data_IF_322196084013
#
_entry.id   IF_322196084013
#
_cell.length_a   1.000
_cell.length_b   1.000
_cell.length_c   1.000
_cell.angle_alpha   90.00
_cell.angle_beta   90.00
_cell.angle_gamma   90.00
#
_symmetry.space_group_name_H-M   'P 1'
#
loop_
_entity.id
_entity.type
_entity.pdbx_description
1 polymer ?
#
# COMPACT_ATOMS: atom_id res chain seq x y z
N UNK A 1 74.51 37.89 -25.50
CA UNK A 1 73.46 37.16 -26.58
C UNK A 1 73.35 35.63 -25.96
N UNK A 2 72.17 35.35 -25.22
CA UNK A 2 71.57 34.25 -25.17
C UNK A 2 71.68 33.71 -24.01
N UNK A 3 70.60 33.49 -23.70
CA UNK A 3 69.11 33.22 -22.86
C UNK A 3 69.94 31.72 -22.31
N UNK A 4 69.35 31.20 -21.09
CA UNK A 4 68.66 30.14 -20.29
C UNK A 4 68.16 30.44 -19.33
N UNK A 5 66.47 30.00 -19.32
CA UNK A 5 66.01 30.01 -18.03
C UNK A 5 65.58 28.83 -17.87
N UNK A 6 65.82 28.60 -16.36
CA UNK A 6 65.50 27.33 -15.82
C UNK A 6 64.32 27.10 -14.93
N UNK A 7 62.91 26.86 -15.59
CA UNK A 7 61.43 27.20 -14.95
C UNK A 7 61.56 25.79 -13.65
N UNK A 8 61.01 26.58 -12.83
CA UNK A 8 60.47 25.27 -11.55
C UNK A 8 60.00 24.31 -12.46
N UNK A 9 59.77 23.33 -11.51
CA UNK A 9 58.92 22.12 -11.53
C UNK A 9 57.89 22.49 -10.93
N UNK A 10 56.56 22.75 -11.29
CA UNK A 10 55.44 22.81 -10.09
C UNK A 10 54.86 21.29 -10.25
N UNK A 11 54.69 20.84 -8.89
CA UNK A 11 53.70 19.55 -8.10
C UNK A 11 52.49 20.10 -8.47
N UNK A 12 51.91 18.95 -9.48
CA UNK A 12 50.28 19.26 -8.89
C UNK A 12 49.68 18.35 -7.64
N UNK A 13 49.98 18.65 -7.07
CA UNK A 13 48.57 17.74 -5.91
C UNK A 13 47.36 17.12 -6.47
N UNK A 14 47.09 16.23 -6.98
CA UNK A 14 45.22 15.78 -7.40
C UNK A 14 45.18 15.20 -6.14
N UNK A 15 44.61 15.90 -5.75
CA UNK A 15 43.47 15.91 -4.39
C UNK A 15 42.21 15.07 -5.10
N UNK A 16 42.00 13.72 -4.98
CA UNK A 16 41.25 12.94 -4.77
C UNK A 16 39.49 13.50 -4.49
N UNK A 17 38.77 13.89 -4.81
CA UNK A 17 37.85 13.75 -4.27
C UNK A 17 36.57 12.27 -4.29
N UNK A 18 36.71 11.61 -3.28
CA UNK A 18 36.17 10.29 -2.73
C UNK A 18 34.90 11.11 -2.79
N UNK A 19 33.73 10.32 -4.00
CA UNK A 19 32.42 10.48 -3.68
C UNK A 19 32.29 10.02 -2.94
N UNK A 20 31.68 10.27 -2.00
CA UNK A 20 30.59 9.68 -0.70
C UNK A 20 29.49 9.37 -1.60
N UNK A 21 29.16 8.13 -1.93
CA UNK A 21 27.72 7.62 -1.98
C UNK A 21 27.20 8.05 -1.13
N UNK A 22 25.72 8.70 -0.82
CA UNK A 22 25.15 8.71 0.05
C UNK A 22 24.51 7.40 -0.22
N UNK A 23 24.54 5.94 0.88
CA UNK A 23 23.50 5.31 1.18
C UNK A 23 22.43 5.68 1.57
N UNK A 24 21.55 5.68 0.23
CA UNK A 24 19.77 6.12 1.10
C UNK A 24 20.15 4.73 1.86
N UNK A 25 19.06 5.11 3.28
CA UNK A 25 18.66 4.18 4.51
C UNK A 25 18.17 2.84 4.07
N UNK A 26 18.19 1.49 4.62
CA UNK A 26 17.49 0.65 3.69
C UNK A 26 15.88 1.02 4.75
N UNK A 27 15.23 0.44 3.71
CA UNK A 27 13.86 0.69 3.68
C UNK A 27 13.94 0.22 5.27
N UNK A 28 13.14 0.56 6.33
CA UNK A 28 12.75 0.77 7.64
C UNK A 28 11.67 0.02 7.39
N UNK A 29 11.09 -1.15 8.38
CA UNK A 29 9.88 -1.88 8.82
C UNK A 29 8.76 -0.75 9.46
N UNK A 30 9.38 0.46 9.66
CA UNK A 30 8.72 1.80 10.14
C UNK A 30 8.04 2.44 9.28
N UNK A 31 8.71 2.58 8.37
CA UNK A 31 7.82 3.57 6.85
C UNK A 31 6.92 2.67 6.40
N UNK A 32 6.70 1.86 6.79
CA UNK A 32 5.52 0.90 5.91
C UNK A 32 4.51 0.92 7.00
N UNK A 33 4.84 0.82 8.61
CA UNK A 33 3.84 0.75 9.41
C UNK A 33 3.21 2.59 9.76
N UNK A 34 4.51 3.46 9.21
CA UNK A 34 3.73 4.64 9.11
C UNK A 34 2.91 5.38 8.13
N UNK A 35 2.95 4.10 6.90
CA UNK A 35 2.30 4.29 5.90
C UNK A 35 0.91 3.97 6.50
N UNK A 36 0.54 2.60 7.14
CA UNK A 36 -0.45 1.88 7.53
C UNK A 36 -1.29 2.87 8.01
N UNK A 37 -0.63 3.87 9.00
CA UNK A 37 -1.12 4.17 10.20
C UNK A 37 -2.00 5.93 9.70
N UNK A 38 -1.88 5.91 8.42
CA UNK A 38 -2.59 6.53 7.30
C UNK A 38 -3.76 6.13 7.67
N UNK A 39 -4.19 5.21 7.54
CA UNK A 39 -6.14 4.52 7.15
C UNK A 39 -6.63 4.90 8.53
N UNK A 40 -5.64 4.96 9.55
CA UNK A 40 -6.35 5.05 11.11
C UNK A 40 -7.56 6.52 11.02
N UNK A 41 -9.09 5.97 11.23
CA UNK A 41 -9.84 7.58 11.37
C UNK A 41 -10.90 7.10 10.84
N UNK A 42 -12.16 7.96 10.67
CA UNK A 42 -13.69 8.12 10.17
C UNK A 42 -13.39 8.36 8.41
N UNK A 43 -13.98 7.24 7.54
CA UNK A 43 -13.93 7.13 5.79
C UNK A 43 -15.50 7.23 5.62
N UNK A 44 -15.87 8.22 4.50
CA UNK A 44 -16.93 7.77 3.71
C UNK A 44 -16.76 7.61 2.73
N UNK A 45 -16.97 6.22 2.43
CA UNK A 45 -17.15 5.34 1.11
C UNK A 45 -18.03 5.89 0.65
N UNK A 46 -17.70 5.91 -0.79
CA UNK A 46 -18.56 5.53 -2.30
C UNK A 46 -18.35 4.69 -3.22
N UNK A 47 -19.12 3.83 -3.34
CA UNK A 47 -18.79 2.56 -4.61
C UNK A 47 -19.77 2.63 -5.40
N UNK A 48 -19.26 2.12 -6.78
CA UNK A 48 -19.85 1.73 -7.87
C UNK A 48 -19.76 0.19 -8.58
N UNK A 49 -20.61 -0.78 -8.71
CA UNK A 49 -20.23 -1.98 -9.21
C UNK A 49 -20.77 -2.08 -10.76
N UNK A 50 -19.75 -3.19 -11.62
CA UNK A 50 -20.51 -2.64 -12.48
C UNK A 50 -21.10 -4.71 -12.66
N UNK A 51 -21.74 -5.04 -13.68
CA UNK A 51 -22.57 -6.32 -14.09
C UNK A 51 -21.06 -7.24 -14.31
N UNK A 52 -20.74 -8.31 -13.55
CA UNK A 52 -19.31 -9.36 -14.18
C UNK A 52 -19.82 -10.73 -13.37
N UNK A 53 -19.09 -11.47 -13.77
CA UNK A 53 -18.85 -13.11 -13.15
C UNK A 53 -19.22 -12.57 -11.74
N UNK A 54 -18.37 -11.34 -11.12
CA UNK A 54 -18.28 -11.55 -9.79
C UNK A 54 -18.58 -10.82 -8.86
N UNK A 55 -19.45 -9.65 -9.60
CA UNK A 55 -20.30 -8.39 -9.22
C UNK A 55 -21.63 -8.24 -9.57
N UNK A 56 -22.96 -7.51 -9.18
CA UNK A 56 -23.78 -7.01 -9.72
C UNK A 56 -23.69 -5.44 -9.46
N UNK A 57 -24.37 -4.96 -10.68
CA UNK A 57 -24.19 -3.68 -10.81
C UNK A 57 -25.02 -3.04 -9.57
N UNK A 58 -24.65 -1.53 -9.06
CA UNK A 58 -25.60 -1.15 -8.24
C UNK A 58 -24.46 -0.19 -7.63
N UNK A 59 -24.91 0.76 -6.69
CA UNK A 59 -23.79 1.86 -6.12
C UNK A 59 -24.54 1.67 -4.56
N UNK A 60 -23.39 2.29 -3.75
CA UNK A 60 -23.06 2.06 -2.59
C UNK A 60 -22.66 3.39 -1.63
N UNK A 61 -22.71 3.68 -0.54
CA UNK A 61 -22.04 4.61 0.87
C UNK A 61 -22.42 3.81 2.09
N UNK A 62 -20.88 4.52 2.45
CA UNK A 62 -20.59 3.53 3.67
C UNK A 62 -20.29 4.55 4.41
N UNK A 63 -20.08 4.64 6.11
CA UNK A 63 -19.03 5.45 6.67
C UNK A 63 -18.44 3.96 7.21
N UNK A 64 -17.20 4.09 6.78
CA UNK A 64 -15.90 3.27 7.54
C UNK A 64 -15.42 3.53 8.91
N UNK A 65 -15.02 3.54 9.95
CA UNK A 65 -14.29 3.70 10.59
C UNK A 65 -13.33 3.13 11.60
N UNK A 66 -11.70 3.42 11.59
CA UNK A 66 -10.69 2.22 11.51
C UNK A 66 -10.11 3.29 12.93
N UNK A 67 -10.55 2.23 14.23
CA UNK A 67 -10.04 2.33 15.31
C UNK A 67 -9.04 1.32 15.12
N UNK A 68 -7.57 2.33 15.51
CA UNK A 68 -6.06 1.64 15.25
C UNK A 68 -5.10 1.66 16.31
N UNK A 69 -4.87 0.71 16.47
CA UNK A 69 -3.42 0.76 17.55
C UNK A 69 -2.34 0.40 16.53
N UNK A 70 -1.23 0.76 17.23
CA UNK A 70 0.25 0.87 16.02
C UNK A 70 1.62 0.26 17.36
N UNK A 71 2.17 -0.41 16.86
CA UNK A 71 3.31 -0.56 17.81
C UNK A 71 4.66 -0.43 16.54
N UNK A 72 5.76 -0.41 16.90
CA UNK A 72 6.99 -0.16 16.07
C UNK A 72 7.05 -1.34 14.71
N UNK A 73 6.04 -3.00 15.15
CA UNK A 73 5.94 -3.73 14.11
C UNK A 73 4.31 -4.17 13.41
N UNK A 74 3.53 -3.97 14.47
CA UNK A 74 2.13 -3.71 13.58
C UNK A 74 1.69 -2.94 13.82
N UNK A 75 0.59 -2.97 13.03
CA UNK A 75 -0.76 -1.91 13.05
C UNK A 75 -2.51 -3.15 13.32
N UNK A 76 -3.09 -2.93 14.11
CA UNK A 76 -4.25 -3.35 13.97
C UNK A 76 -5.54 -2.16 14.11
N UNK A 77 -6.03 -2.21 13.33
CA UNK A 77 -7.48 -1.39 12.98
C UNK A 77 -9.19 -2.59 13.31
N UNK A 78 -9.82 -2.25 14.00
CA UNK A 78 -10.98 -2.71 14.27
C UNK A 78 -12.18 -1.44 13.44
N UNK A 79 -12.18 -2.41 12.25
CA UNK A 79 -13.18 -1.53 10.89
C UNK A 79 -14.59 -2.09 11.53
N UNK A 80 -15.10 -0.46 11.78
CA UNK A 80 -16.36 -0.57 12.41
C UNK A 80 -17.21 0.29 10.86
N UNK A 81 -18.62 -0.26 10.08
CA UNK A 81 -19.06 -0.12 9.12
C UNK A 81 -20.52 0.22 9.19
N UNK A 82 -20.64 1.08 8.81
CA UNK A 82 -22.10 1.80 9.52
C UNK A 82 -22.39 2.29 10.58
N UNK A 83 -21.30 1.68 11.82
CA UNK A 83 -21.88 1.91 13.22
C UNK A 83 -21.80 0.52 13.92
N UNK A 84 -21.40 -0.49 12.99
CA UNK A 84 -20.95 -2.17 13.50
C UNK A 84 -19.83 -2.59 13.16
N UNK A 85 -18.99 -3.23 14.59
CA UNK A 85 -18.05 -3.60 13.92
C UNK A 85 -17.89 -5.13 13.47
N UNK A 86 -17.18 -5.17 12.06
CA UNK A 86 -16.77 -6.27 11.33
C UNK A 86 -15.78 -7.32 10.98
N UNK A 87 -14.33 -6.42 11.30
CA UNK A 87 -13.65 -7.42 11.54
C UNK A 87 -12.20 -6.58 11.94
N UNK A 88 -11.64 -7.31 13.12
CA UNK A 88 -10.45 -6.71 13.53
C UNK A 88 -9.14 -6.89 12.02
N UNK A 89 -8.64 -6.24 11.56
CA UNK A 89 -7.81 -5.92 10.55
C UNK A 89 -6.40 -5.91 11.21
N UNK A 90 -5.02 -6.98 11.26
CA UNK A 90 -4.25 -6.55 11.95
C UNK A 90 -2.50 -6.68 10.93
N UNK A 91 -1.87 -5.81 10.42
CA UNK A 91 -0.85 -5.51 9.78
C UNK A 91 0.06 -5.89 10.38
N UNK A 92 1.29 -6.76 9.54
CA UNK A 92 2.58 -6.87 10.03
C UNK A 92 3.94 -6.66 9.10
N UNK A 93 4.48 -5.83 8.86
CA UNK A 93 5.01 -5.90 7.49
C UNK A 93 7.20 -5.65 8.66
N UNK A 94 8.03 -5.88 8.03
CA UNK A 94 8.94 -6.27 7.92
C UNK A 94 10.19 -6.96 6.87
N UNK A 95 9.46 -6.70 5.93
CA UNK A 95 10.35 -7.48 4.31
C UNK A 95 10.68 -5.95 3.82
N UNK A 96 12.07 -6.11 3.24
CA UNK A 96 12.57 -5.45 1.92
C UNK A 96 11.73 -5.17 0.95
N UNK A 97 10.58 -5.81 0.89
CA UNK A 97 10.40 -5.69 -0.63
C UNK A 97 8.64 -4.82 -0.38
N UNK A 98 9.01 -4.18 0.74
CA UNK A 98 7.40 -3.06 1.27
C UNK A 98 6.41 -4.42 1.21
N UNK A 99 6.24 -5.17 1.18
CA UNK A 99 4.87 -6.65 1.61
C UNK A 99 5.15 -6.26 2.93
N UNK A 100 3.74 -6.33 3.14
CA UNK A 100 3.37 -6.88 4.56
C UNK A 100 2.32 -8.27 4.39
N UNK A 101 2.12 -8.33 5.56
CA UNK A 101 0.74 -9.01 5.56
C UNK A 101 -0.51 -9.30 6.42
N UNK A 102 -1.72 -8.69 6.15
CA UNK A 102 -2.84 -8.83 6.13
C UNK A 102 -3.62 -9.78 7.36
N UNK A 103 -3.50 -9.66 8.48
CA UNK A 103 -4.77 -10.81 8.98
C UNK A 103 -6.35 -9.84 9.12
N UNK A 104 -7.10 -10.88 8.81
CA UNK A 104 -8.37 -10.63 8.78
C UNK A 104 -8.87 -11.40 10.02
N UNK A 105 -9.60 -10.76 11.20
CA UNK A 105 -10.65 -11.78 12.25
C UNK A 105 -11.74 -11.26 12.25
N UNK A 106 -12.81 -11.89 11.91
CA UNK A 106 -14.28 -11.32 12.03
C UNK A 106 -14.41 -11.48 12.91
N UNK A 107 -15.76 -10.45 13.85
CA UNK A 107 -16.55 -10.29 14.52
C UNK A 107 -17.34 -11.30 15.20
N UNK A 108 -17.50 -11.92 14.19
CA UNK A 108 -18.95 -13.27 14.24
C UNK A 108 -17.83 -14.16 15.18
N UNK A 109 -16.88 -14.45 15.23
CA UNK A 109 -15.87 -15.87 15.72
C UNK A 109 -15.59 -16.75 14.51
N UNK A 110 -16.14 -16.68 13.16
CA UNK A 110 -15.50 -17.15 12.10
C UNK A 110 -14.43 -16.97 12.46
N UNK A 111 -13.47 -18.53 11.43
CA UNK A 111 -12.13 -18.48 11.70
C UNK A 111 -11.21 -17.38 10.61
N UNK A 112 -10.45 -17.34 11.68
CA UNK A 112 -8.87 -15.77 11.23
C UNK A 112 -8.66 -15.93 9.34
N UNK A 113 -8.45 -15.50 8.85
CA UNK A 113 -7.34 -15.46 7.34
C UNK A 113 -6.63 -14.33 7.28
N UNK A 114 -5.53 -14.81 6.99
CA UNK A 114 -4.39 -13.74 5.91
C UNK A 114 -4.57 -13.59 4.45
N UNK A 115 -3.34 -12.29 4.20
CA UNK A 115 -3.82 -11.99 2.93
C UNK A 115 -2.41 -11.33 2.88
N UNK A 116 -2.34 -10.79 1.73
CA UNK A 116 -1.10 -9.85 1.38
C UNK A 116 -1.20 -8.38 0.65
N UNK A 117 -0.65 -7.63 1.30
CA UNK A 117 -0.46 -6.39 0.83
C UNK A 117 1.02 -5.83 0.66
N UNK A 118 1.20 -4.90 -0.76
CA UNK A 118 2.11 -4.48 -1.08
C UNK A 118 1.85 -3.34 -1.23
N UNK A 119 2.78 -2.50 -0.61
CA UNK A 119 3.04 -0.92 -0.60
C UNK A 119 3.78 -0.44 -1.88
N UNK A 120 3.42 0.05 -2.56
CA UNK A 120 4.19 1.07 -3.79
C UNK A 120 4.06 2.27 -4.42
N UNK A 121 4.90 3.36 -3.14
CA UNK A 121 4.76 4.72 -3.20
C UNK A 121 3.48 4.93 -2.11
N UNK A 122 2.46 5.34 -3.13
CA UNK A 122 1.14 6.26 -2.76
C UNK A 122 0.06 5.01 -3.46
N UNK A 123 0.47 3.67 -3.50
CA UNK A 123 -0.70 2.51 -4.01
C UNK A 123 -0.38 1.62 -3.44
N UNK A 124 -1.48 1.14 -3.31
CA UNK A 124 -2.18 -0.21 -1.89
C UNK A 124 -2.44 -1.22 -2.44
N UNK A 125 -2.21 -2.18 -2.79
CA UNK A 125 -2.48 -3.28 -3.54
C UNK A 125 -2.78 -4.69 -2.75
N UNK A 126 -4.09 -5.18 -2.24
CA UNK A 126 -4.65 -6.28 -1.68
C UNK A 126 -4.94 -7.63 -3.11
N UNK A 127 -3.64 -8.37 -3.20
CA UNK A 127 -4.09 -9.42 -4.00
C UNK A 127 -4.35 -10.71 -3.32
N UNK A 128 -5.33 -11.54 -4.36
CA UNK A 128 -5.93 -12.67 -3.77
C UNK A 128 -5.92 -13.36 -5.19
N UNK A 129 -6.04 -14.85 -5.26
CA UNK A 129 -6.73 -15.69 -5.80
C UNK A 129 -7.50 -16.64 -5.42
N UNK A 130 -8.60 -17.39 -6.54
CA UNK A 130 -9.58 -18.23 -5.85
C UNK A 130 -9.34 -19.25 -7.16
N UNK A 131 -9.47 -20.74 -6.62
CA UNK A 131 -9.42 -21.95 -7.76
C UNK A 131 -11.01 -21.35 -8.97
N UNK A 132 -11.05 -21.26 -9.80
CA UNK A 132 -12.13 -21.95 -10.91
C UNK A 132 -12.41 -22.94 -10.76
N UNK A 133 -14.01 -23.74 -11.25
CA UNK A 133 -14.51 -24.75 -11.62
C UNK A 133 -14.02 -25.36 -12.14
N UNK A 134 -13.44 -24.63 -13.37
CA UNK A 134 -12.94 -25.55 -14.68
C UNK A 134 -11.26 -25.80 -14.06
N UNK A 135 -11.16 -25.74 -12.73
CA UNK A 135 -9.30 -25.80 -12.32
C UNK A 135 -8.62 -24.56 -12.91
N UNK A 136 -9.25 -23.69 -13.61
CA UNK A 136 -7.83 -22.23 -13.60
C UNK A 136 -8.37 -21.16 -12.95
N UNK A 137 -7.27 -20.77 -11.94
CA UNK A 137 -7.19 -19.97 -11.27
C UNK A 137 -7.91 -18.48 -11.88
N UNK A 138 -8.47 -18.02 -11.08
CA UNK A 138 -8.76 -16.44 -11.23
C UNK A 138 -8.52 -15.38 -10.27
N UNK A 139 -7.47 -14.32 -10.66
CA UNK A 139 -6.38 -13.57 -9.89
C UNK A 139 -7.34 -12.26 -9.63
N UNK A 140 -7.21 -11.61 -8.00
CA UNK A 140 -8.27 -11.05 -8.02
C UNK A 140 -7.60 -9.62 -7.51
N UNK A 141 -7.49 -8.64 -6.92
CA UNK A 141 -6.71 -7.10 -6.38
C UNK A 141 -7.97 -6.34 -6.05
N UNK A 142 -7.77 -5.70 -4.73
CA UNK A 142 -8.13 -4.12 -4.78
C UNK A 142 -7.10 -3.40 -4.58
N UNK A 143 -6.78 -2.40 -5.58
CA UNK A 143 -5.89 -1.48 -5.72
C UNK A 143 -6.25 0.07 -4.87
N UNK A 144 -5.85 0.19 -3.94
CA UNK A 144 -5.64 1.63 -3.53
C UNK A 144 -5.01 3.08 -3.98
N UNK A 145 -5.34 4.10 -4.13
CA UNK A 145 -4.58 5.05 -5.15
C UNK A 145 -4.73 5.95 -3.96
N UNK A 146 -4.01 6.61 -3.31
CA UNK A 146 -4.06 7.58 -2.29
C UNK A 146 -3.61 8.74 -3.04
N UNK A 147 -4.70 9.61 -2.94
CA UNK A 147 -4.30 11.30 -4.05
C UNK A 147 -4.02 12.04 -3.06
N UNK A 148 -3.97 11.78 -1.55
CA UNK A 148 -3.19 12.71 -0.48
C UNK A 148 -3.78 11.79 0.47
N UNK A 149 -3.40 12.48 1.90
CA UNK A 149 -3.52 11.84 2.90
C UNK A 149 -5.29 11.39 3.76
N UNK A 150 -6.29 12.17 3.10
CA UNK A 150 -7.48 12.00 3.09
C UNK A 150 -8.40 11.57 2.04
N UNK A 151 -7.93 11.32 1.29
CA UNK A 151 -8.42 11.00 -0.23
C UNK A 151 -7.96 9.28 -0.81
N UNK A 152 -8.28 8.41 -0.87
CA UNK A 152 -8.43 7.26 -1.76
C UNK A 152 -9.42 7.08 -2.79
N UNK A 153 -8.85 6.94 -4.46
CA UNK A 153 -9.27 6.08 -4.86
C UNK A 153 -8.67 4.99 -5.03
N UNK A 154 -10.32 3.44 -5.35
CA UNK A 154 -9.75 2.50 -4.73
C UNK A 154 -10.68 1.37 -6.47
N UNK A 155 -9.99 0.31 -6.50
CA UNK A 155 -10.90 -0.47 -7.96
C UNK A 155 -10.70 -1.47 -7.26
N UNK A 156 -11.64 -2.66 -7.44
CA UNK A 156 -11.87 -4.27 -7.30
C UNK A 156 -11.80 -4.88 -8.27
N UNK A 157 -10.64 -5.54 -8.58
CA UNK A 157 -10.45 -6.16 -10.30
C UNK A 157 -10.38 -7.46 -10.43
N UNK A 158 -10.50 -8.50 -11.44
CA UNK A 158 -10.45 -9.62 -11.76
C UNK A 158 -8.97 -9.77 -12.64
N UNK A 159 -8.90 -10.95 -13.32
CA UNK A 159 -7.67 -11.62 -14.17
C UNK A 159 -7.77 -12.96 -14.28
N UNK A 160 -7.49 -13.29 -15.67
CA UNK A 160 -7.41 -14.65 -15.48
C UNK A 160 -5.90 -14.81 -16.30
N UNK A 161 -5.47 -14.11 -16.32
CA UNK A 161 -4.13 -14.25 -16.64
C UNK A 161 -2.76 -13.25 -15.88
N UNK A 162 -3.23 -12.89 -15.10
CA UNK A 162 -2.28 -11.79 -14.12
C UNK A 162 -2.36 -10.02 -14.56
N UNK A 163 -2.45 -10.11 -16.37
CA UNK A 163 -1.78 -9.56 -17.51
C UNK A 163 -2.99 -7.59 -17.61
N UNK A 164 -4.58 -8.52 -17.94
CA UNK A 164 -5.62 -7.83 -18.39
C UNK A 164 -6.34 -8.11 -17.27
N UNK A 165 -6.97 -6.87 -16.54
CA UNK A 165 -7.64 -6.35 -15.61
C UNK A 165 -8.66 -5.82 -15.62
N UNK A 166 -9.52 -6.58 -15.50
CA UNK A 166 -11.06 -6.16 -15.62
C UNK A 166 -11.49 -5.08 -14.03
N UNK A 167 -12.32 -3.78 -14.00
CA UNK A 167 -12.75 -3.60 -13.03
C UNK A 167 -14.10 -4.15 -12.68
N UNK A 168 -14.55 -4.79 -10.97
CA UNK A 168 -15.79 -5.45 -11.07
C UNK A 168 -16.63 -4.10 -9.68
N UNK A 169 -15.71 -2.91 -9.46
CA UNK A 169 -16.01 -2.12 -8.93
C UNK A 169 -15.14 -0.91 -9.02
N UNK A 170 -15.22 0.44 -8.30
CA UNK A 170 -14.90 1.79 -8.25
C UNK A 170 -15.05 2.25 -7.04
N UNK A 171 -14.40 2.68 -6.19
CA UNK A 171 -14.86 3.03 -5.17
C UNK A 171 -14.06 4.28 -4.94
N UNK A 172 -14.38 5.76 -4.07
CA UNK A 172 -13.93 6.69 -3.81
C UNK A 172 -14.43 7.09 -2.11
N UNK A 173 -12.55 7.37 -0.96
CA UNK A 173 -13.11 7.62 0.08
C UNK A 173 -12.34 8.84 0.54
N UNK A 174 -13.26 9.00 1.23
CA UNK A 174 -12.92 10.85 1.87
C UNK A 174 -12.71 10.58 3.94
N UNK A 175 -11.51 10.81 3.94
CA UNK A 175 -11.22 11.37 5.43
C UNK A 175 -11.87 12.40 6.28
N UNK A 176 -12.85 11.69 6.89
CA UNK A 176 -14.02 12.76 7.77
C UNK A 176 -12.81 13.61 8.55
N UNK A 177 -12.98 15.18 8.81
CA UNK A 177 -12.22 16.07 9.52
C UNK A 177 -12.01 15.38 11.01
N UNK A 178 -11.37 15.25 11.48
CA UNK A 178 -11.83 15.37 13.50
C UNK A 178 -12.13 16.31 13.71
N UNK A 179 -13.72 16.01 14.61
CA UNK A 179 -13.83 16.87 15.43
C UNK A 179 -13.35 17.50 16.96
#
# INVERSE_FOLDING_TARGET
>A
MRSSRLLPAAAMLLLGAAALRAQSPDPSPSADIDQLWKYAGTWHIQTESVDSPYSKAGKQTSTLQNDCWRTAGYVACRQIVDGDSKILLVFTCGRPDHTCTSYQIPADGSPASNGTLRIEGNTWTFPWQMPGKDGKTTYFRVVNVWLNPETIEFRQEYSTDQAHWTATMTGHETKSSAK
#
